data_IF_398870025648
#
_entry.id   IF_398870025648
#
_cell.length_a   1.000
_cell.length_b   1.000
_cell.length_c   1.000
_cell.angle_alpha   90.00
_cell.angle_beta   90.00
_cell.angle_gamma   90.00
#
_symmetry.space_group_name_H-M   'P 1'
#
loop_
_entity.id
_entity.type
_entity.pdbx_description
1 polymer ?
#
# COMPACT_ATOMS: atom_id res chain seq x y z
N UNK A 1 -2.15 -38.10 8.47
CA UNK A 1 -1.61 -37.13 7.09
C UNK A 1 -0.62 -37.05 6.40
N UNK A 2 0.07 -37.61 5.31
CA UNK A 2 1.40 -37.07 4.75
C UNK A 2 1.98 -35.51 4.85
N UNK A 3 2.99 -35.71 5.24
CA UNK A 3 3.74 -34.30 5.70
C UNK A 3 3.63 -33.32 4.49
N UNK A 4 3.69 -33.75 3.24
CA UNK A 4 3.51 -32.78 1.60
C UNK A 4 2.12 -32.31 1.09
N UNK A 5 1.22 -33.39 2.18
CA UNK A 5 -0.70 -32.82 1.85
C UNK A 5 -0.85 -32.31 2.72
N UNK A 6 0.04 -31.56 3.97
CA UNK A 6 -0.13 -30.77 5.26
C UNK A 6 0.31 -29.21 4.22
N UNK A 7 2.00 -29.34 4.24
CA UNK A 7 2.28 -28.23 3.49
C UNK A 7 1.59 -27.69 2.58
N UNK A 8 0.62 -28.31 1.12
CA UNK A 8 -0.17 -28.43 0.33
C UNK A 8 -1.50 -27.45 1.10
N UNK A 9 -1.62 -28.16 1.89
CA UNK A 9 -2.42 -27.59 2.37
C UNK A 9 -2.32 -26.02 2.99
N UNK A 10 -1.30 -25.55 3.47
CA UNK A 10 -0.93 -24.32 4.23
C UNK A 10 -0.58 -23.45 3.34
N UNK A 11 -0.37 -24.11 1.76
CA UNK A 11 -0.10 -22.85 0.83
C UNK A 11 -1.32 -22.43 0.34
N UNK A 12 -2.16 -23.50 0.08
CA UNK A 12 -3.34 -22.90 -0.34
C UNK A 12 -4.30 -21.95 0.94
N UNK A 13 -3.88 -21.84 1.42
CA UNK A 13 -4.24 -21.24 2.83
C UNK A 13 -3.91 -19.72 2.82
N UNK A 14 -2.56 -19.38 2.65
CA UNK A 14 -1.97 -18.65 2.36
C UNK A 14 -2.13 -17.81 1.23
N UNK A 15 -2.42 -18.31 0.15
CA UNK A 15 -2.91 -17.55 -1.26
C UNK A 15 -4.55 -17.20 -0.69
N UNK A 16 -4.93 -18.10 -0.30
CA UNK A 16 -6.56 -17.49 0.18
C UNK A 16 -6.42 -15.95 1.00
N UNK A 17 -5.61 -15.86 2.17
CA UNK A 17 -5.50 -14.95 2.98
C UNK A 17 -4.99 -13.72 1.84
N UNK A 18 -4.21 -14.05 0.81
CA UNK A 18 -3.41 -12.66 0.30
C UNK A 18 -4.46 -12.58 -0.59
N UNK A 19 -5.27 -13.17 -1.46
CA UNK A 19 -6.75 -13.05 -2.09
C UNK A 19 -7.25 -11.99 -1.69
N UNK A 20 -8.09 -12.37 -0.46
CA UNK A 20 -8.95 -12.05 -0.03
C UNK A 20 -8.54 -10.60 0.74
N UNK A 21 -7.02 -10.22 1.39
CA UNK A 21 -6.61 -9.03 1.73
C UNK A 21 -6.36 -8.12 0.64
N UNK A 22 -5.91 -8.86 -0.70
CA UNK A 22 -5.71 -8.19 -1.30
C UNK A 22 -6.88 -7.70 -2.52
N UNK A 23 -7.87 -8.17 -2.40
CA UNK A 23 -9.49 -7.69 -3.06
C UNK A 23 -9.98 -6.75 -2.28
N UNK A 24 -9.42 -6.83 -1.00
CA UNK A 24 -10.20 -5.63 0.37
C UNK A 24 -9.30 -4.41 0.01
N UNK A 25 -7.77 -4.44 0.23
CA UNK A 25 -7.39 -3.69 -0.21
C UNK A 25 -6.94 -2.63 -1.84
N UNK A 26 -7.59 -3.44 -2.80
CA UNK A 26 -8.03 -2.63 -4.12
C UNK A 26 -9.20 -2.41 -3.81
N UNK A 27 -10.06 -2.29 -3.26
CA UNK A 27 -11.62 -2.33 -3.22
C UNK A 27 -11.49 -0.44 -2.52
N UNK A 28 -10.70 -0.31 -0.87
CA UNK A 28 -10.53 0.38 -0.08
C UNK A 28 -9.31 1.84 -0.80
N UNK A 29 -8.38 1.11 -1.85
CA UNK A 29 -7.73 2.09 -2.52
C UNK A 29 -8.23 2.99 -3.91
N UNK A 30 -9.46 2.01 -4.24
CA UNK A 30 -10.63 2.55 -5.17
C UNK A 30 -10.99 3.88 -5.03
N UNK A 31 -11.48 3.22 -3.64
CA UNK A 31 -12.53 4.12 -2.75
C UNK A 31 -11.83 5.24 -2.26
N UNK A 32 -10.95 5.47 -1.79
CA UNK A 32 -9.85 6.23 -1.36
C UNK A 32 -9.26 7.08 -2.06
N UNK A 33 -8.67 6.60 -3.21
CA UNK A 33 -8.67 7.62 -4.62
C UNK A 33 -10.01 8.76 -5.02
N UNK A 34 -10.97 7.77 -5.14
CA UNK A 34 -12.40 8.51 -5.50
C UNK A 34 -12.56 9.83 -4.57
N UNK A 35 -12.20 9.24 -3.17
CA UNK A 35 -12.64 10.25 -2.10
C UNK A 35 -11.81 11.23 -1.86
N UNK A 36 -10.28 11.28 -2.06
CA UNK A 36 -9.05 11.88 -2.16
C UNK A 36 -9.17 13.05 -2.99
N UNK A 37 -9.65 12.81 -4.59
CA UNK A 37 -9.52 13.63 -5.80
C UNK A 37 -10.46 14.31 -5.94
N UNK A 38 -11.96 14.19 -5.53
CA UNK A 38 -13.09 14.59 -5.04
C UNK A 38 -12.95 15.51 -4.36
N UNK A 39 -12.11 16.13 -3.31
CA UNK A 39 -12.02 17.23 -2.54
C UNK A 39 -10.57 17.76 -2.84
N UNK A 40 -9.92 17.06 -3.65
CA UNK A 40 -8.26 18.08 -3.67
C UNK A 40 -8.52 18.20 -5.89
N UNK A 41 -9.18 18.66 -5.79
CA UNK A 41 -9.47 18.99 -7.81
C UNK A 41 -7.94 19.02 -8.05
N UNK A 42 -7.99 17.89 -9.19
CA UNK A 42 -6.81 18.65 -10.22
C UNK A 42 -6.55 19.63 -11.03
N UNK A 43 -7.72 19.92 -10.96
CA UNK A 43 -8.22 21.36 -11.75
C UNK A 43 -7.32 22.33 -12.12
N UNK A 44 -6.85 22.89 -10.83
CA UNK A 44 -6.06 23.90 -10.23
C UNK A 44 -4.32 23.45 -10.63
N UNK A 45 -3.99 22.34 -10.07
CA UNK A 45 -2.34 21.86 -9.93
C UNK A 45 -2.90 20.37 -10.30
N UNK A 46 -2.16 19.87 -11.50
CA UNK A 46 -2.00 18.68 -12.07
C UNK A 46 -1.15 17.83 -10.69
N UNK A 47 -1.59 17.60 -9.86
CA UNK A 47 -1.07 16.52 -8.96
C UNK A 47 -1.48 15.49 -8.81
N UNK A 48 -1.20 14.04 -8.81
CA UNK A 48 -1.82 13.03 -8.25
C UNK A 48 -2.47 12.42 -7.23
N UNK A 49 -3.22 13.68 -6.54
CA UNK A 49 -3.20 13.66 -5.21
C UNK A 49 -4.02 12.25 -4.75
N UNK A 50 -4.85 11.29 -5.07
CA UNK A 50 -5.28 10.41 -4.86
C UNK A 50 -4.24 8.77 -4.66
N UNK A 51 -3.86 9.16 -5.78
CA UNK A 51 -1.73 7.95 -5.70
C UNK A 51 -1.17 8.23 -4.78
N UNK A 52 -0.67 9.45 -4.71
CA UNK A 52 0.09 10.04 -3.86
C UNK A 52 -0.91 9.39 -2.64
N UNK A 53 -1.87 9.88 -1.68
CA UNK A 53 -2.73 9.57 -0.66
C UNK A 53 -2.60 7.99 -0.09
N UNK A 54 -3.00 7.16 -1.18
CA UNK A 54 -2.67 5.46 -0.98
C UNK A 54 -1.32 5.31 -0.79
N UNK A 55 -0.49 5.46 -1.46
CA UNK A 55 1.08 5.18 -1.76
C UNK A 55 1.35 5.48 -0.23
N UNK A 56 1.22 6.84 0.37
CA UNK A 56 2.06 7.05 1.44
C UNK A 56 1.39 6.25 2.87
N UNK A 57 -0.59 6.67 2.72
CA UNK A 57 -0.94 5.50 4.04
C UNK A 57 -0.83 4.45 3.66
N UNK A 58 -0.72 3.61 2.60
CA UNK A 58 0.22 2.31 2.67
C UNK A 58 1.42 1.64 3.19
N UNK A 59 2.59 2.47 3.05
CA UNK A 59 3.72 2.77 3.47
C UNK A 59 3.52 3.20 5.04
N UNK A 60 2.44 3.67 5.66
CA UNK A 60 2.58 3.73 7.14
C UNK A 60 2.38 2.22 7.54
N UNK A 61 1.04 1.80 6.66
CA UNK A 61 0.09 0.52 7.35
C UNK A 61 1.05 -0.47 7.12
N UNK A 62 1.59 -0.83 6.25
CA UNK A 62 2.58 -1.94 5.87
C UNK A 62 3.74 -1.58 6.88
N UNK A 63 4.61 -0.57 7.17
CA UNK A 63 5.64 -0.55 8.35
C UNK A 63 4.53 -0.74 9.90
N UNK A 64 3.74 -0.03 10.11
CA UNK A 64 2.92 -0.72 11.54
C UNK A 64 2.22 -2.11 11.45
N UNK A 65 1.83 -2.41 10.65
CA UNK A 65 1.78 -4.15 10.20
C UNK A 65 2.71 -5.14 10.78
N UNK A 66 3.75 -4.75 10.42
CA UNK A 66 5.57 -5.40 10.29
C UNK A 66 5.18 -5.48 11.93
N UNK A 67 5.76 -4.26 12.61
CA UNK A 67 6.42 -4.07 14.05
C UNK A 67 5.32 -4.79 14.59
N UNK A 68 3.63 -4.43 14.35
CA UNK A 68 3.04 -4.83 14.90
C UNK A 68 2.85 -6.20 15.24
N UNK A 69 2.97 -7.03 14.12
CA UNK A 69 2.83 -8.72 13.75
C UNK A 69 4.01 -9.46 14.56
N UNK A 70 5.31 -8.82 14.45
CA UNK A 70 6.35 -9.23 15.21
C UNK A 70 5.97 -9.15 17.22
N UNK A 71 5.36 -7.70 17.16
CA UNK A 71 5.23 -8.15 19.06
C UNK A 71 4.12 -8.43 19.58
N UNK A 72 3.19 -8.90 19.06
CA UNK A 72 1.80 -9.46 19.45
C UNK A 72 2.33 -11.21 18.56
N UNK A 73 3.40 -11.71 17.81
CA UNK A 73 2.89 -13.26 17.53
C UNK A 73 2.17 -13.66 17.16
N UNK A 74 1.37 -12.72 15.88
CA UNK A 74 0.00 -12.82 14.82
C UNK A 74 0.60 -13.89 14.05
N UNK A 75 -0.17 -14.75 13.81
CA UNK A 75 -0.05 -16.03 12.79
C UNK A 75 0.24 -15.13 11.44
N UNK A 76 1.61 -16.40 10.59
CA UNK A 76 1.97 -15.95 9.46
C UNK A 76 0.90 -15.48 8.31
N UNK A 77 0.03 -16.61 8.81
CA UNK A 77 -0.89 -16.24 7.32
C UNK A 77 -2.01 -14.82 7.97
N UNK A 78 -2.33 -14.24 8.51
CA UNK A 78 -2.63 -12.82 9.36
C UNK A 78 -2.22 -11.72 8.86
N UNK A 79 -0.28 -12.39 9.14
CA UNK A 79 0.35 -11.35 8.47
C UNK A 79 0.83 -11.18 7.07
N UNK A 80 0.51 -12.25 6.85
CA UNK A 80 0.29 -12.44 4.80
C UNK A 80 -1.08 -11.22 4.39
N UNK A 81 -2.10 -11.88 5.41
CA UNK A 81 -3.21 -10.64 5.20
C UNK A 81 -3.30 -9.60 4.73
N UNK A 82 -2.39 -9.12 5.77
CA UNK A 82 -2.29 -7.57 6.09
C UNK A 82 -1.57 -7.05 5.39
N UNK A 83 0.04 -7.46 5.14
CA UNK A 83 0.93 -6.85 4.45
C UNK A 83 1.33 -7.49 2.89
N UNK A 84 1.00 -8.71 2.45
CA UNK A 84 1.41 -8.98 1.21
C UNK A 84 0.08 -8.76 0.52
N UNK A 85 -1.33 -9.04 1.22
CA UNK A 85 -2.70 -8.93 0.72
C UNK A 85 -3.09 -7.45 0.74
N UNK A 86 -3.51 -6.94 1.79
CA UNK A 86 -4.04 -5.70 2.27
C UNK A 86 -3.14 -4.72 1.53
N UNK A 87 -2.22 -4.37 2.20
CA UNK A 87 -1.24 -3.34 1.74
C UNK A 87 -0.64 -3.66 0.52
N UNK A 88 -0.45 -4.77 -0.48
CA UNK A 88 -0.03 -5.08 -1.65
C UNK A 88 -1.51 -4.57 -2.27
N UNK A 89 -2.51 -4.83 -2.29
CA UNK A 89 -3.46 -4.54 -2.90
C UNK A 89 -3.86 -2.68 -2.85
N UNK A 90 -3.55 -2.29 -1.90
CA UNK A 90 -4.09 -0.69 -1.36
C UNK A 90 -3.05 0.30 -2.12
N UNK A 91 -1.81 -0.17 -1.71
CA UNK A 91 -0.76 0.52 -2.61
C UNK A 91 -0.47 0.72 -4.12
N UNK A 92 0.23 1.01 -5.38
CA UNK A 92 -0.07 0.59 -6.19
C UNK A 92 1.30 1.93 -7.23
N UNK A 93 2.23 0.72 -7.76
CA UNK A 93 3.12 1.38 -8.58
C UNK A 93 3.11 1.63 -9.95
N UNK A 94 1.78 0.85 -10.42
CA UNK A 94 1.49 0.87 -12.31
C UNK A 94 1.01 2.52 -12.34
N UNK A 95 -0.08 2.39 -11.24
CA UNK A 95 -0.97 3.63 -11.15
C UNK A 95 0.11 4.99 -11.15
N UNK A 96 1.16 5.28 -10.16
CA UNK A 96 1.81 5.88 -9.92
C UNK A 96 2.88 6.01 -11.64
N UNK A 97 2.99 4.65 -11.85
CA UNK A 97 4.18 5.25 -13.30
C UNK A 97 3.40 5.63 -14.32
N UNK A 98 2.02 5.19 -14.42
CA UNK A 98 0.76 5.89 -15.32
C UNK A 98 0.94 7.79 -15.72
N UNK A 99 0.32 7.47 -14.21
CA UNK A 99 0.29 9.07 -13.52
C UNK A 99 1.84 10.23 -14.49
N UNK A 100 2.77 9.46 -13.60
CA UNK A 100 3.95 10.29 -14.16
C UNK A 100 4.35 10.20 -15.57
N UNK A 101 3.97 9.49 -16.39
CA UNK A 101 3.82 9.34 -18.04
C UNK A 101 2.70 10.23 -18.61
N UNK A 102 1.41 10.74 -17.83
CA UNK A 102 0.68 11.81 -17.97
C UNK A 102 1.42 13.04 -17.72
N UNK A 103 2.17 13.13 -16.79
CA UNK A 103 3.00 14.43 -16.39
C UNK A 103 3.68 14.89 -17.33
N UNK A 104 4.49 13.66 -17.59
CA UNK A 104 5.39 14.26 -18.70
C UNK A 104 4.76 14.29 -20.77
N UNK A 105 3.73 13.37 -20.59
CA UNK A 105 3.05 14.17 -22.01
C UNK A 105 2.63 15.33 -21.82
N UNK A 106 2.05 15.68 -20.54
CA UNK A 106 1.51 17.25 -20.27
C UNK A 106 2.24 18.46 -20.23
N UNK A 107 3.89 18.25 -20.53
CA UNK A 107 4.50 18.86 -20.42
C UNK A 107 4.88 19.50 -18.86
N UNK A 108 4.26 19.01 -18.07
CA UNK A 108 4.55 19.26 -16.11
C UNK A 108 5.83 18.24 -15.70
N UNK A 109 7.03 19.13 -16.01
CA UNK A 109 8.25 18.36 -15.88
C UNK A 109 8.87 18.51 -14.37
N UNK A 110 8.56 19.80 -14.03
CA UNK A 110 8.50 20.25 -12.72
C UNK A 110 7.75 19.23 -11.27
N UNK A 111 6.33 18.93 -11.64
CA UNK A 111 5.62 18.12 -11.34
C UNK A 111 5.68 17.00 -11.20
N UNK A 112 6.06 16.36 -12.12
CA UNK A 112 6.56 15.08 -11.92
C UNK A 112 7.75 14.29 -11.61
N UNK A 113 8.91 15.32 -11.24
CA UNK A 113 9.74 15.54 -10.73
C UNK A 113 9.61 15.10 -8.98
N UNK A 114 8.62 16.21 -9.05
CA UNK A 114 8.52 16.45 -7.58
C UNK A 114 7.41 14.89 -7.20
N UNK A 115 6.59 15.01 -8.24
CA UNK A 115 5.55 13.77 -7.82
C UNK A 115 6.71 12.45 -7.68
N UNK A 116 7.34 12.14 -7.80
CA UNK A 116 8.50 10.84 -7.92
C UNK A 116 9.28 11.00 -7.01
N UNK A 117 9.64 12.05 -6.59
CA UNK A 117 10.76 12.28 -4.96
C UNK A 117 9.49 12.13 -3.89
N UNK A 118 8.71 13.14 -3.83
CA UNK A 118 8.06 13.60 -2.65
C UNK A 118 7.61 11.87 -2.27
N UNK A 119 7.04 11.08 -3.38
CA UNK A 119 6.31 9.69 -3.03
C UNK A 119 7.65 8.37 -2.84
N UNK A 120 8.56 8.88 -3.14
CA UNK A 120 9.66 7.87 -2.44
C UNK A 120 10.16 8.36 -1.33
N UNK A 121 10.59 9.73 -1.14
CA UNK A 121 10.59 9.88 -0.22
C UNK A 121 10.07 9.75 1.73
N UNK A 122 8.43 10.51 1.26
CA UNK A 122 7.81 10.23 2.21
C UNK A 122 6.87 8.73 2.12
N UNK A 123 7.39 8.02 1.34
CA UNK A 123 7.02 6.39 1.52
C UNK A 123 7.96 6.04 2.38
N UNK A 124 9.77 6.47 2.21
CA UNK A 124 10.14 5.54 3.30
C UNK A 124 10.22 6.23 4.41
N UNK A 125 9.44 7.41 4.82
CA UNK A 125 9.48 8.20 5.94
C UNK A 125 8.30 7.75 6.58
N UNK A 126 6.78 7.13 6.13
CA UNK A 126 6.00 6.77 6.00
C UNK A 126 5.78 5.14 7.24
N UNK A 127 6.71 4.34 6.16
CA UNK A 127 7.25 3.04 6.34
C UNK A 127 8.07 2.85 8.22
N UNK A 128 8.80 4.06 8.09
CA UNK A 128 9.43 4.02 9.45
C UNK A 128 8.75 4.82 10.90
N UNK A 129 7.55 5.32 10.32
CA UNK A 129 7.18 6.10 11.08
C UNK A 129 5.60 4.70 11.70
N UNK A 130 5.65 4.37 10.78
CA UNK A 130 4.31 3.16 10.73
C UNK A 130 5.02 2.16 11.72
N UNK A 131 6.26 1.48 11.83
CA UNK A 131 7.14 0.79 12.11
C UNK A 131 7.61 1.18 13.67
N UNK A 132 7.51 2.29 13.84
CA UNK A 132 7.69 3.12 15.10
C UNK A 132 6.63 2.94 15.98
N UNK A 133 5.27 3.43 15.04
CA UNK A 133 3.96 3.38 16.05
C UNK A 133 3.76 2.01 16.25
N UNK A 134 4.07 0.41 15.72
CA UNK A 134 3.54 -0.53 15.61
C UNK A 134 4.28 -1.00 17.27
N UNK A 135 5.67 -0.14 16.97
CA UNK A 135 6.21 -0.65 18.45
C UNK A 135 6.15 0.08 19.97
N UNK A 136 5.69 1.05 19.31
CA UNK A 136 4.48 1.42 21.32
C UNK A 136 3.52 1.24 21.33
N UNK A 137 2.61 0.18 21.08
CA UNK A 137 1.37 -0.25 21.14
C UNK A 137 2.41 -1.81 22.32
N UNK A 138 1.53 -1.45 24.00
CA UNK A 138 2.19 -2.17 24.86
C UNK A 138 0.87 -3.47 25.20
#
# INVERSE_FOLDING_TARGET
>A
TPLYSSAASDVYKRQIYIFIGGGMGSVTRYLTQIAVNERLSPALFPFPWGTFAVNIIGSLLIGFFYSFSERFNLSFELRLFLTVGFCGGFTTFSTLANDSLSLLKGGFYGIFTFYVFISILLGLLAVLAGGYLGEQFK
#
